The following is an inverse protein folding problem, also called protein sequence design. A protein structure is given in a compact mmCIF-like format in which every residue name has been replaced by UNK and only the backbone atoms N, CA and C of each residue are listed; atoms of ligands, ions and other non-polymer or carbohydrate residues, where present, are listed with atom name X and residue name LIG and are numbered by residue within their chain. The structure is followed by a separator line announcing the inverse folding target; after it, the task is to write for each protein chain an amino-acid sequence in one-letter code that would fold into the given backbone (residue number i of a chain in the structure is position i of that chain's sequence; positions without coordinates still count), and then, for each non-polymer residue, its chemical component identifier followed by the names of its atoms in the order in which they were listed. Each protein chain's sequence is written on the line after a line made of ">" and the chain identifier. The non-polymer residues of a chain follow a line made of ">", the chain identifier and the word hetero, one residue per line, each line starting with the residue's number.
data_IF_414789223724
#
_entry.id   IF_414789223724
#
_cell.length_a   1.000
_cell.length_b   1.000
_cell.length_c   1.000
_cell.angle_alpha   90.00
_cell.angle_beta   90.00
_cell.angle_gamma   90.00
#
_symmetry.space_group_name_H-M   'P 1'
#
loop_
_entity.id
_entity.type
_entity.pdbx_description
1 polymer ?
#
# COMPACT_ATOMS: atom_id res chain seq x y z
N UNK A 1 -53.17 23.16 24.09
CA UNK A 1 -52.51 21.79 23.80
C UNK A 1 -52.26 20.76 24.66
N UNK A 2 -52.52 20.14 24.34
CA UNK A 2 -52.24 18.26 25.42
C UNK A 2 -50.87 17.90 25.54
N UNK A 3 -50.89 18.21 26.78
CA UNK A 3 -48.97 17.91 27.34
C UNK A 3 -48.27 16.84 26.51
N UNK A 4 -48.68 15.66 26.28
CA UNK A 4 -48.62 14.26 25.24
C UNK A 4 -48.31 14.77 23.81
N UNK A 5 -48.59 15.67 23.51
CA UNK A 5 -48.78 16.19 22.09
C UNK A 5 -47.54 17.06 21.67
N UNK A 6 -47.24 17.78 22.97
CA UNK A 6 -46.13 19.01 23.03
C UNK A 6 -44.71 18.12 22.91
N UNK A 7 -44.85 16.98 23.99
CA UNK A 7 -43.80 16.17 24.03
C UNK A 7 -43.19 15.34 22.68
N UNK A 8 -44.44 14.75 21.90
CA UNK A 8 -44.12 14.11 21.10
C UNK A 8 -43.59 15.12 19.97
N UNK A 9 -44.16 16.36 19.76
CA UNK A 9 -43.16 17.00 18.76
C UNK A 9 -41.78 17.77 19.38
N UNK A 10 -41.67 17.92 20.39
CA UNK A 10 -40.38 17.71 20.65
C UNK A 10 -39.20 16.73 20.64
N UNK A 11 -39.75 15.51 20.36
CA UNK A 11 -38.95 14.32 20.43
C UNK A 11 -38.86 14.23 18.88
N UNK A 12 -39.54 14.66 17.92
CA UNK A 12 -39.57 14.84 16.57
C UNK A 12 -38.72 15.85 15.89
N UNK A 13 -38.34 16.59 16.79
CA UNK A 13 -37.36 17.55 16.62
C UNK A 13 -35.96 17.48 16.86
N UNK A 14 -36.05 17.15 17.87
CA UNK A 14 -34.81 16.47 18.42
C UNK A 14 -34.26 15.32 17.07
N UNK A 15 -35.16 14.55 17.16
CA UNK A 15 -34.89 13.45 16.13
C UNK A 15 -34.57 14.02 14.44
N UNK A 16 -35.13 15.10 14.02
CA UNK A 16 -34.54 15.72 12.78
C UNK A 16 -33.48 16.11 12.64
N UNK A 17 -33.01 17.10 14.68
CA UNK A 17 -31.77 18.02 14.83
C UNK A 17 -30.86 16.93 14.66
N UNK A 18 -30.42 15.60 15.16
CA UNK A 18 -29.83 14.78 15.15
C UNK A 18 -29.53 14.16 13.90
N UNK A 19 -30.27 13.57 13.13
CA UNK A 19 -30.03 13.07 12.01
C UNK A 19 -29.60 14.10 10.46
N UNK A 20 -30.54 15.27 10.72
CA UNK A 20 -29.27 16.71 9.87
C UNK A 20 -28.18 16.72 10.25
N UNK A 21 -27.54 16.21 11.81
CA UNK A 21 -26.49 16.91 12.01
C UNK A 21 -25.61 15.57 11.62
N UNK A 22 -26.12 14.13 11.79
CA UNK A 22 -25.43 13.11 11.16
C UNK A 22 -25.13 13.26 9.49
N UNK A 23 -26.36 13.65 8.56
CA UNK A 23 -26.10 13.96 7.18
C UNK A 23 -25.04 15.13 7.11
N UNK A 24 -24.99 16.12 8.04
CA UNK A 24 -24.42 17.27 7.56
C UNK A 24 -22.68 17.13 7.89
N UNK A 25 -22.39 16.15 8.79
CA UNK A 25 -21.26 15.32 9.21
C UNK A 25 -20.39 15.11 7.85
N UNK A 26 -21.60 13.86 7.53
CA UNK A 26 -21.47 12.54 6.49
C UNK A 26 -20.72 13.69 4.97
N UNK A 27 -21.89 14.64 4.62
CA UNK A 27 -21.48 15.84 3.71
C UNK A 27 -20.37 16.24 3.88
N UNK A 28 -19.74 16.91 4.93
CA UNK A 28 -18.81 17.89 5.21
C UNK A 28 -17.68 16.76 4.79
N UNK A 29 -17.52 15.90 5.66
CA UNK A 29 -16.75 14.17 5.71
C UNK A 29 -16.51 13.98 4.18
N UNK A 30 -17.27 14.15 3.29
CA UNK A 30 -17.15 13.48 1.50
C UNK A 30 -16.47 14.63 0.80
N UNK A 31 -17.37 16.10 0.74
CA UNK A 31 -16.55 17.25 0.91
C UNK A 31 -15.28 17.76 0.89
N UNK A 32 -14.66 17.53 1.92
CA UNK A 32 -13.33 17.96 2.51
C UNK A 32 -12.34 16.66 2.40
N UNK A 33 -12.84 15.61 1.90
CA UNK A 33 -11.96 14.44 1.50
C UNK A 33 -11.82 14.47 0.12
N UNK A 34 -12.74 15.06 -0.72
CA UNK A 34 -12.64 15.26 -2.18
C UNK A 34 -11.90 16.38 -2.60
N UNK A 35 -11.92 17.46 -1.67
CA UNK A 35 -10.73 18.86 -2.20
C UNK A 35 -9.21 18.75 -1.23
N UNK A 36 -8.86 17.80 -0.99
CA UNK A 36 -7.85 17.24 -0.50
C UNK A 36 -7.22 16.36 -2.00
N UNK A 37 -7.72 15.36 -1.95
CA UNK A 37 -8.11 14.81 -2.93
C UNK A 37 -7.49 15.23 -4.71
N UNK A 38 -8.07 16.03 -4.72
CA UNK A 38 -7.92 16.76 -6.34
C UNK A 38 -7.13 17.63 -6.29
N UNK A 39 -6.25 17.50 -5.58
CA UNK A 39 -5.20 18.21 -4.97
C UNK A 39 -3.54 17.58 -6.05
N UNK A 40 -3.92 16.23 -5.39
CA UNK A 40 -2.98 14.98 -5.77
C UNK A 40 -3.41 14.47 -7.11
N UNK A 41 -4.02 14.28 -7.71
CA UNK A 41 -4.16 13.47 -9.21
C UNK A 41 -4.18 14.00 -10.20
N UNK A 42 -3.65 14.90 -10.80
CA UNK A 42 -3.38 15.62 -11.94
C UNK A 42 -1.88 15.05 -12.31
N UNK A 43 -1.93 13.79 -12.09
CA UNK A 43 -0.40 12.69 -13.01
C UNK A 43 -1.55 12.75 -14.01
N UNK A 44 -0.47 12.85 -15.31
CA UNK A 44 -1.31 12.52 -16.54
C UNK A 44 0.01 11.44 -17.11
N UNK A 45 -0.61 10.27 -16.83
CA UNK A 45 0.34 8.27 -16.76
C UNK A 45 0.46 8.75 -18.44
N UNK A 46 1.41 8.98 -19.17
CA UNK A 46 1.42 8.53 -20.85
C UNK A 46 2.87 7.90 -20.62
N UNK A 47 2.78 7.06 -22.03
CA UNK A 47 3.38 6.09 -22.45
C UNK A 47 4.60 7.17 -23.15
N UNK A 48 5.92 6.89 -22.81
CA UNK A 48 7.08 7.28 -23.45
C UNK A 48 8.31 6.33 -23.41
N UNK A 49 7.83 4.93 -24.32
CA UNK A 49 8.65 3.86 -24.49
C UNK A 49 9.97 3.87 -25.09
N UNK A 50 10.93 3.47 -24.14
CA UNK A 50 12.09 3.11 -24.97
C UNK A 50 11.58 2.47 -25.99
N UNK A 51 12.54 2.49 -27.46
CA UNK A 51 12.71 1.93 -28.59
C UNK A 51 12.37 0.66 -28.45
N UNK A 52 11.73 -0.33 -29.46
CA UNK A 52 11.31 -1.58 -29.10
C UNK A 52 12.40 -2.65 -29.72
N UNK A 53 13.33 -1.77 -30.05
CA UNK A 53 14.70 -2.66 -30.88
C UNK A 53 15.71 -3.22 -29.68
N UNK A 54 15.19 -2.53 -29.04
CA UNK A 54 16.53 -2.20 -27.51
C UNK A 54 15.45 -3.28 -26.46
N UNK A 55 16.16 -3.99 -26.11
CA UNK A 55 15.04 -4.84 -24.93
C UNK A 55 16.25 -5.50 -23.97
N UNK A 56 16.17 -5.11 -22.42
CA UNK A 56 16.59 -6.14 -21.25
C UNK A 56 16.77 -7.39 -21.67
N UNK A 57 17.58 -8.18 -21.04
CA UNK A 57 17.76 -9.00 -21.22
C UNK A 57 17.63 -9.87 -19.43
N UNK A 58 15.93 -9.97 -19.00
CA UNK A 58 15.56 -10.67 -17.48
C UNK A 58 16.58 -12.02 -17.27
N UNK A 59 16.34 -12.62 -16.24
CA UNK A 59 16.67 -13.71 -15.90
C UNK A 59 15.12 -14.04 -15.79
N UNK A 60 14.75 -15.52 -16.17
CA UNK A 60 13.22 -15.84 -16.24
C UNK A 60 12.87 -14.83 -17.01
N UNK A 61 11.44 -15.02 -17.05
CA UNK A 61 10.44 -14.40 -17.99
C UNK A 61 8.78 -13.64 -16.95
N UNK A 62 9.53 -12.41 -16.41
CA UNK A 62 8.64 -11.86 -15.50
C UNK A 62 7.38 -11.84 -16.35
N UNK A 63 6.05 -12.10 -15.16
CA UNK A 63 4.89 -12.13 -16.16
C UNK A 63 4.28 -10.75 -16.33
N UNK A 64 4.91 -9.20 -15.43
CA UNK A 64 4.71 -8.35 -15.85
C UNK A 64 5.29 -7.23 -15.15
N UNK A 65 5.94 -6.42 -16.04
CA UNK A 65 6.80 -5.39 -15.59
C UNK A 65 6.32 -3.71 -16.39
N UNK A 66 6.69 -3.01 -15.36
CA UNK A 66 6.65 -1.63 -15.94
C UNK A 66 7.78 -0.25 -15.28
N UNK A 67 7.64 0.21 -15.94
CA UNK A 67 9.06 1.57 -15.20
C UNK A 67 8.16 2.89 -15.79
N UNK A 68 8.35 3.90 -14.35
CA UNK A 68 7.48 4.91 -14.53
C UNK A 68 8.87 6.11 -13.71
N UNK A 69 8.60 7.27 -14.48
CA UNK A 69 9.02 8.47 -13.89
C UNK A 69 8.25 9.16 -13.10
N UNK A 70 8.39 8.64 -11.74
CA UNK A 70 7.56 9.36 -10.69
C UNK A 70 7.35 10.61 -10.73
N UNK A 71 8.45 11.67 -11.35
CA UNK A 71 7.58 13.62 -11.45
C UNK A 71 6.75 13.62 -12.53
N UNK A 72 6.66 12.67 -13.40
CA UNK A 72 5.71 13.12 -14.48
C UNK A 72 4.45 12.31 -15.16
N UNK A 73 4.72 10.85 -14.74
CA UNK A 73 4.27 9.63 -15.09
C UNK A 73 4.36 9.23 -16.29
N UNK A 74 5.42 9.68 -16.91
CA UNK A 74 5.59 8.89 -18.11
C UNK A 74 6.08 7.31 -17.81
N UNK A 75 5.45 6.68 -18.36
CA UNK A 75 5.50 4.98 -18.85
C UNK A 75 6.92 4.41 -19.53
N UNK A 76 8.22 4.51 -19.01
CA UNK A 76 9.12 4.27 -20.06
C UNK A 76 9.63 2.78 -20.61
N UNK A 77 9.11 2.41 -19.82
CA UNK A 77 9.05 0.63 -19.99
C UNK A 77 7.72 -0.14 -19.83
N UNK A 78 7.14 -0.74 -20.45
CA UNK A 78 6.38 -1.85 -19.84
C UNK A 78 5.94 -3.10 -21.10
N UNK A 79 5.73 -4.11 -19.83
CA UNK A 79 5.47 -5.73 -20.54
C UNK A 79 4.27 -6.27 -19.63
N UNK A 80 3.51 -6.46 -20.80
CA UNK A 80 2.08 -7.26 -19.99
C UNK A 80 1.21 -6.13 -18.72
N UNK A 81 1.84 -5.08 -18.85
CA UNK A 81 1.77 -4.06 -17.32
C UNK A 81 0.02 -3.78 -17.30
N UNK A 82 -0.74 -4.30 -18.33
CA UNK A 82 -2.27 -3.90 -17.37
C UNK A 82 -2.82 -5.26 -17.54
N UNK A 83 -2.33 -6.36 -17.31
CA UNK A 83 -2.68 -7.76 -17.12
C UNK A 83 -2.91 -7.72 -15.51
N UNK A 84 -4.18 -8.08 -14.88
CA UNK A 84 -4.37 -8.45 -13.71
C UNK A 84 -3.63 -9.37 -12.95
N UNK A 85 -3.13 -9.19 -12.04
CA UNK A 85 -2.06 -10.34 -11.46
C UNK A 85 -2.23 -10.23 -10.04
N UNK A 86 -2.15 -11.65 -9.21
CA UNK A 86 -1.92 -11.54 -7.34
C UNK A 86 -0.94 -10.85 -7.32
N UNK A 87 -1.03 -9.73 -6.66
CA UNK A 87 0.16 -8.58 -6.14
C UNK A 87 0.62 -8.90 -4.26
N UNK A 88 0.23 -10.05 -3.97
CA UNK A 88 0.76 -10.28 -2.88
C UNK A 88 0.77 -8.92 -1.86
N UNK A 89 1.63 -8.72 -0.97
CA UNK A 89 1.97 -7.55 0.34
C UNK A 89 2.40 -6.43 -0.57
N UNK A 90 2.54 -6.21 -1.59
CA UNK A 90 2.26 -5.07 -2.50
C UNK A 90 1.17 -3.69 -2.68
N UNK A 91 -0.37 -4.50 -2.62
CA UNK A 91 -1.42 -4.07 -1.77
C UNK A 91 -1.18 -3.14 -0.41
N UNK A 92 -0.28 -3.64 0.44
CA UNK A 92 0.40 -3.05 1.40
C UNK A 92 0.64 -1.54 1.50
N UNK A 93 0.96 -0.96 -0.08
CA UNK A 93 1.25 0.39 -0.77
C UNK A 93 -0.73 0.88 -0.68
N UNK A 94 -1.39 0.90 -0.81
CA UNK A 94 -2.45 1.31 -0.54
C UNK A 94 -3.25 1.48 1.12
N UNK A 95 -2.78 0.63 1.67
CA UNK A 95 -3.05 0.08 3.13
C UNK A 95 -2.61 1.28 3.30
N UNK A 96 -0.99 1.33 3.36
CA UNK A 96 -0.53 2.66 4.18
C UNK A 96 -0.61 3.42 3.51
N UNK A 97 -1.30 4.27 2.52
CA UNK A 97 -1.36 5.25 1.88
C UNK A 97 -3.02 5.99 2.29
N UNK A 98 -4.06 4.94 2.98
CA UNK A 98 -4.94 5.23 3.65
C UNK A 98 -4.31 5.64 4.91
N UNK A 99 -3.69 4.96 5.71
CA UNK A 99 -3.30 4.93 7.20
C UNK A 99 -2.16 6.05 7.55
N UNK A 100 -1.77 6.72 6.07
CA UNK A 100 -0.62 7.84 6.50
C UNK A 100 -1.39 9.08 6.16
N UNK A 101 -2.73 9.19 5.56
CA UNK A 101 -3.53 10.03 4.99
C UNK A 101 -4.50 9.80 6.58
N UNK A 102 -4.68 9.21 6.93
CA UNK A 102 -5.38 9.61 8.18
C UNK A 102 -4.63 9.95 9.59
N UNK A 103 -3.48 9.63 9.84
CA UNK A 103 -2.43 9.95 10.52
C UNK A 103 -2.08 11.22 10.53
N UNK A 104 -1.87 11.45 9.47
CA UNK A 104 -1.55 13.44 9.11
C UNK A 104 -2.68 14.04 9.23
N UNK A 105 -3.93 13.82 8.97
CA UNK A 105 -5.03 14.58 9.25
C UNK A 105 -5.81 14.68 10.64
N UNK A 106 -5.15 14.04 11.41
CA UNK A 106 -5.94 13.70 13.02
C UNK A 106 -4.48 13.75 13.62
N UNK A 107 -3.15 14.00 13.57
CA UNK A 107 -1.79 14.30 14.26
C UNK A 107 -1.95 12.46 14.94
N UNK A 108 -2.18 11.36 14.50
CA UNK A 108 -2.88 10.61 14.70
C UNK A 108 -1.12 9.21 14.84
N UNK A 109 -0.17 9.64 14.48
CA UNK A 109 0.86 8.80 14.36
C UNK A 109 1.28 8.00 16.01
N UNK A 110 1.33 8.80 17.07
CA UNK A 110 1.07 8.19 18.75
C UNK A 110 0.17 7.79 19.42
N UNK A 111 -1.30 7.40 18.26
CA UNK A 111 -2.39 6.53 18.70
C UNK A 111 -2.46 5.70 18.93
N UNK A 112 -2.83 5.01 19.87
CA UNK A 112 -2.80 3.64 20.10
C UNK A 112 -3.77 2.71 19.50
N UNK A 113 -3.45 2.14 18.78
CA UNK A 113 -4.10 1.25 17.97
C UNK A 113 -4.56 -0.37 19.27
N UNK A 114 -5.92 -0.61 18.91
CA UNK A 114 -5.90 -2.15 19.67
C UNK A 114 -5.41 -3.34 18.82
N UNK A 115 -4.46 -3.97 19.83
CA UNK A 115 -4.00 -5.28 18.99
C UNK A 115 -4.07 -6.33 19.94
N UNK A 116 -5.30 -6.39 20.47
CA UNK A 116 -5.89 -6.91 21.70
C UNK A 116 -6.87 -8.11 20.91
N UNK A 117 -6.95 -8.31 19.92
CA UNK A 117 -7.95 -9.00 19.08
C UNK A 117 -7.09 -10.62 19.23
N UNK A 118 -8.36 -11.60 19.97
CA UNK A 118 -7.43 -12.53 19.99
C UNK A 118 -6.89 -13.10 18.60
N UNK A 119 -7.69 -13.14 17.47
CA UNK A 119 -7.33 -13.75 15.78
C UNK A 119 -6.02 -12.39 15.51
N UNK A 120 -6.06 -11.03 15.82
CA UNK A 120 -4.41 -10.97 15.60
C UNK A 120 -3.85 -11.53 16.16
N UNK A 121 -3.32 -11.40 17.50
CA UNK A 121 -2.62 -12.22 18.54
C UNK A 121 -1.68 -13.10 18.00
N UNK A 122 -3.02 -14.39 18.10
CA UNK A 122 -2.74 -15.68 17.36
C UNK A 122 -1.68 -15.36 15.97
N UNK A 123 -2.28 -14.45 14.90
CA UNK A 123 -1.66 -14.35 13.40
C UNK A 123 -0.26 -13.88 13.54
N UNK A 124 -0.33 -12.84 14.83
CA UNK A 124 1.19 -12.18 15.50
C UNK A 124 2.41 -13.20 15.67
N UNK A 125 2.31 -14.28 16.01
CA UNK A 125 2.84 -15.46 16.14
C UNK A 125 2.85 -16.48 15.00
N UNK A 126 2.42 -16.35 14.24
CA UNK A 126 2.56 -17.04 13.04
C UNK A 126 3.60 -16.93 11.51
N UNK A 127 4.68 -16.81 11.52
CA UNK A 127 6.23 -16.50 11.10
C UNK A 127 5.81 -16.80 10.08
N UNK A 128 5.35 -18.34 9.34
CA UNK A 128 5.07 -18.56 7.71
C UNK A 128 3.80 -17.10 7.01
N UNK A 129 3.15 -16.38 7.91
CA UNK A 129 2.08 -15.72 7.45
C UNK A 129 3.01 -14.31 7.78
N UNK A 130 4.23 -14.30 7.85
CA UNK A 130 4.43 -13.17 7.89
C UNK A 130 4.01 -12.19 9.51
N UNK A 131 4.16 -12.40 10.58
CA UNK A 131 3.55 -12.36 11.55
C UNK A 131 4.62 -11.38 12.70
N UNK A 132 4.55 -10.46 13.21
CA UNK A 132 4.75 -9.27 14.05
C UNK A 132 4.46 -9.26 15.30
N UNK A 133 5.13 -10.14 16.43
CA UNK A 133 4.87 -10.50 18.10
C UNK A 133 4.03 -9.39 18.51
N UNK A 134 2.67 -9.33 18.43
CA UNK A 134 2.02 -8.54 19.50
C UNK A 134 2.42 -8.40 21.07
N UNK A 135 3.05 -8.17 22.08
CA UNK A 135 3.62 -8.41 23.14
C UNK A 135 2.57 -7.69 23.80
N UNK A 136 1.88 -8.53 25.06
CA UNK A 136 1.01 -8.69 26.14
C UNK A 136 0.78 -7.40 26.28
N UNK A 137 2.08 -6.74 27.14
CA UNK A 137 2.36 -5.26 27.88
C UNK A 137 2.67 -4.46 26.82
N UNK A 138 2.66 -4.36 25.55
CA UNK A 138 3.13 -3.31 25.29
C UNK A 138 1.99 -2.55 23.69
N UNK A 139 1.92 -1.55 24.13
CA UNK A 139 0.47 -1.18 23.56
C UNK A 139 1.47 -0.36 21.86
N UNK A 140 1.27 -0.72 21.62
CA UNK A 140 1.53 -0.10 19.50
C UNK A 140 0.36 1.02 19.42
N UNK A 141 1.81 1.59 19.08
CA UNK A 141 1.47 3.14 18.03
C UNK A 141 1.24 2.90 16.73
N UNK A 142 0.06 3.62 15.78
CA UNK A 142 0.33 3.65 14.44
C UNK A 142 1.09 3.74 13.71
N UNK A 143 2.21 4.78 14.19
CA UNK A 143 4.07 4.97 14.02
C UNK A 143 4.85 3.43 13.73
N UNK A 144 4.34 2.60 15.10
CA UNK A 144 5.40 1.52 15.46
C UNK A 144 4.54 0.20 14.15
N UNK A 145 3.68 0.31 14.25
CA UNK A 145 2.58 -0.40 13.02
C UNK A 145 2.65 -0.18 11.99
N UNK A 146 3.01 0.91 11.09
CA UNK A 146 3.17 1.46 10.19
C UNK A 146 4.28 0.81 9.65
N UNK A 147 5.44 0.75 10.37
CA UNK A 147 6.73 0.47 10.30
C UNK A 147 7.08 -0.92 10.15
N UNK A 148 6.43 -1.40 11.03
CA UNK A 148 6.17 -3.04 11.05
C UNK A 148 5.30 -3.54 9.58
N UNK A 149 4.28 -3.15 9.56
CA UNK A 149 3.42 -3.06 8.01
C UNK A 149 4.94 -3.05 6.93
N UNK A 150 5.12 -1.63 6.53
CA UNK A 150 6.30 -0.85 5.61
C UNK A 150 7.49 -2.40 5.57
N UNK A 151 8.45 -1.93 6.49
CA UNK A 151 9.61 -2.55 6.53
C UNK A 151 9.75 -3.82 5.96
N UNK A 152 8.84 -4.92 7.29
CA UNK A 152 9.18 -6.35 7.87
C UNK A 152 7.85 -6.98 7.04
N UNK A 153 7.29 -6.48 5.78
CA UNK A 153 5.65 -6.48 5.36
C UNK A 153 4.57 -7.14 6.18
N UNK A 154 4.23 -7.08 7.47
CA UNK A 154 3.57 -7.50 9.02
C UNK A 154 2.25 -7.76 8.26
N UNK A 155 1.30 -8.40 8.16
CA UNK A 155 0.34 -9.05 7.98
C UNK A 155 -0.52 -8.65 9.35
N UNK A 156 -0.52 -9.10 10.21
CA UNK A 156 -1.36 -8.57 11.34
C UNK A 156 -1.41 -6.63 11.85
N UNK A 157 0.12 -6.15 11.22
CA UNK A 157 0.28 -4.88 11.76
C UNK A 157 -0.76 -4.11 10.73
N UNK A 158 -0.59 -4.73 9.38
CA UNK A 158 -1.04 -4.17 8.43
C UNK A 158 -2.85 -4.28 8.68
N UNK A 159 -3.53 -5.02 9.01
CA UNK A 159 -4.87 -5.81 9.38
C UNK A 159 -5.03 -4.47 10.54
N UNK A 160 -4.50 -4.52 11.59
CA UNK A 160 -4.65 -3.89 12.96
C UNK A 160 -4.71 -2.34 12.52
N UNK A 161 -3.77 -1.41 11.30
CA UNK A 161 -3.83 -0.15 11.03
C UNK A 161 -5.09 -0.33 10.16
N UNK A 162 -5.52 -0.61 9.56
CA UNK A 162 -7.22 -1.08 9.09
C UNK A 162 -8.48 -0.73 9.52
N UNK A 163 -8.12 -1.74 10.68
CA UNK A 163 -8.79 -1.53 11.83
C UNK A 163 -9.00 -0.18 12.65
N UNK A 164 -7.79 0.43 12.69
CA UNK A 164 -7.76 1.84 13.31
C UNK A 164 -8.38 2.47 12.30
N UNK A 165 -8.11 2.79 11.05
CA UNK A 165 -8.54 3.58 9.99
C UNK A 165 -9.80 3.68 9.95
N UNK A 166 -10.64 2.02 9.54
CA UNK A 166 -11.91 2.48 9.54
C UNK A 166 -12.96 1.75 10.78
N UNK A 167 -12.39 1.34 11.62
CA UNK A 167 -13.31 0.41 12.65
C UNK A 167 -13.45 -0.70 12.40
N UNK A 168 -13.17 -1.48 11.08
CA UNK A 168 -13.23 -2.93 10.65
C UNK A 168 -12.46 -2.92 9.67
N UNK A 169 -12.15 -4.14 9.48
CA UNK A 169 -11.12 -4.79 8.20
C UNK A 169 -12.08 -4.61 6.99
N UNK A 170 -13.18 -5.52 7.13
CA UNK A 170 -14.51 -5.11 5.94
C UNK A 170 -14.51 -3.94 5.70
N UNK A 171 -14.50 -3.27 6.19
CA UNK A 171 -14.79 -1.24 6.05
C UNK A 171 -13.79 -0.81 5.36
N UNK A 172 -12.49 -1.46 5.87
CA UNK A 172 -11.15 -0.82 5.43
C UNK A 172 -10.53 -1.19 4.04
N UNK A 173 -11.44 -3.17 3.60
CA UNK A 173 -10.76 -3.08 2.12
C UNK A 173 -12.49 -2.50 1.62
N UNK A 174 -12.85 -2.16 1.84
CA UNK A 174 -14.07 -0.98 0.97
C UNK A 174 -13.49 -0.09 0.47
N UNK A 175 -12.64 0.91 1.67
CA UNK A 175 -11.97 2.18 1.73
C UNK A 175 -11.08 1.82 0.39
N UNK A 176 -10.47 0.73 0.21
CA UNK A 176 -9.35 0.73 -0.42
C UNK A 176 -10.13 0.07 -2.38
N UNK A 177 -10.67 -0.11 -2.09
CA UNK A 177 -11.75 -0.47 -3.09
C UNK A 177 -12.25 1.02 -3.76
N UNK A 178 -13.00 1.53 -2.76
CA UNK A 178 -13.34 2.84 -2.65
C UNK A 178 -12.20 3.93 -3.67
N UNK A 179 -11.00 3.51 -2.71
CA UNK A 179 -9.37 4.79 -3.52
C UNK A 179 -9.02 4.38 -4.80
N UNK A 180 -9.38 3.06 -5.17
CA UNK A 180 -8.84 2.52 -6.42
C UNK A 180 -9.72 3.15 -7.25
N UNK A 181 -10.88 2.96 -6.87
CA UNK A 181 -12.12 3.83 -8.32
C UNK A 181 -12.15 5.01 -8.45
N UNK A 182 -11.61 5.79 -7.39
CA UNK A 182 -11.41 7.45 -7.22
C UNK A 182 -10.45 7.96 -8.61
N UNK A 183 -9.10 6.80 -8.37
CA UNK A 183 -8.06 6.74 -9.32
C UNK A 183 -7.94 6.02 -10.61
N UNK A 184 -9.31 5.73 -10.84
CA UNK A 184 -9.76 5.28 -12.00
C UNK A 184 -8.46 3.53 -12.47
N UNK A 185 -8.00 3.31 -10.80
CA UNK A 185 -7.55 1.80 -11.32
C UNK A 185 -8.76 0.46 -11.47
N UNK A 186 -8.15 -0.35 -12.20
CA UNK A 186 -8.44 -1.49 -12.35
C UNK A 186 -7.67 -2.62 -11.65
N UNK A 187 -8.01 -2.17 -9.86
CA UNK A 187 -7.55 -3.17 -9.05
C UNK A 187 -9.07 -3.70 -8.20
N UNK A 188 -8.53 -4.85 -7.82
CA UNK A 188 -9.53 -5.76 -6.79
C UNK A 188 -9.26 -6.05 -5.38
N UNK A 189 -9.29 -5.63 -4.66
CA UNK A 189 -8.90 -5.29 -3.00
C UNK A 189 -9.95 -6.68 -2.04
N UNK A 190 -9.18 -7.72 -1.97
CA UNK A 190 -9.93 -8.73 -0.65
C UNK A 190 -9.07 -8.42 0.51
N UNK A 191 -8.07 -8.65 0.76
CA UNK A 191 -7.49 -8.13 1.79
C UNK A 191 -6.50 -6.83 2.52
N UNK A 192 -6.39 -6.51 3.65
CA UNK A 192 -5.59 -4.96 3.47
C UNK A 192 -4.37 -5.92 4.12
N UNK A 193 -3.95 -6.86 4.14
CA UNK A 193 -2.34 -7.56 4.88
C UNK A 193 -2.23 -7.85 2.97
N UNK A 194 -2.63 -8.35 2.28
CA UNK A 194 -2.26 -8.88 0.63
C UNK A 194 -2.32 -10.76 0.74
N UNK A 195 -2.37 -10.78 1.46
CA UNK A 195 -2.59 -12.68 2.36
C UNK A 195 -3.67 -13.13 1.40
N UNK A 196 -3.84 -13.94 0.75
CA UNK A 196 -5.17 -15.09 0.38
C UNK A 196 -6.57 -14.88 1.48
N UNK A 197 -7.96 -15.15 0.86
CA UNK A 197 -8.43 -15.25 1.56
C UNK A 197 -8.43 -16.82 2.89
N UNK A 198 -8.07 -17.38 1.73
CA UNK A 198 -7.48 -18.70 2.22
C UNK A 198 -6.87 -19.35 3.25
N UNK A 199 -5.51 -18.04 3.56
CA UNK A 199 -4.91 -17.84 4.64
C UNK A 199 -5.21 -17.08 6.03
N UNK A 200 -6.40 -16.10 6.02
CA UNK A 200 -7.05 -15.32 5.94
C UNK A 200 -8.33 -16.25 6.73
N UNK A 201 -8.81 -17.43 6.51
CA UNK A 201 -9.68 -17.74 6.39
C UNK A 201 -9.38 -18.21 8.42
N UNK A 202 -9.03 -18.79 8.83
CA UNK A 202 -8.28 -19.02 9.98
C UNK A 202 -8.10 -18.34 11.06
N UNK A 203 -8.17 -16.95 10.68
CA UNK A 203 -8.34 -15.82 11.80
C UNK A 203 -9.36 -15.16 11.81
N UNK A 204 -10.70 -15.61 10.54
CA UNK A 204 -11.65 -14.90 10.40
C UNK A 204 -11.91 -13.81 10.11
N UNK A 205 -9.94 -12.97 9.11
CA UNK A 205 -10.19 -11.86 8.25
C UNK A 205 -10.74 -11.92 6.59
N UNK A 206 -11.27 -13.28 5.88
CA UNK A 206 -11.54 -13.22 4.64
C UNK A 206 -13.17 -13.14 4.84
N UNK A 207 -12.76 -11.46 4.37
CA UNK A 207 -14.70 -10.69 4.96
C UNK A 207 -14.85 -10.39 3.66
N UNK A 208 -14.25 -10.51 2.91
CA UNK A 208 -14.47 -9.98 1.47
C UNK A 208 -14.20 -11.05 0.09
N UNK A 209 -14.88 -10.99 -0.58
CA UNK A 209 -15.05 -12.20 -1.50
C UNK A 209 -14.91 -13.91 -1.55
N UNK A 210 -14.60 -14.31 -1.92
CA UNK A 210 -14.44 -15.75 -1.75
C UNK A 210 -13.26 -16.67 -1.12
N UNK A 211 -13.00 -17.57 -0.63
CA UNK A 211 -11.84 -18.59 -0.05
C UNK A 211 -10.86 -18.39 -0.96
N UNK A 212 -10.64 -18.42 -2.07
CA UNK A 212 -9.58 -18.43 -3.00
C UNK A 212 -9.34 -16.71 -3.20
N UNK A 213 -9.88 -15.84 -3.56
CA UNK A 213 -9.64 -14.76 -3.72
C UNK A 213 -8.49 -14.35 -2.97
N UNK A 214 -7.65 -13.37 -3.85
CA UNK A 214 -6.45 -12.39 -3.60
C UNK A 214 -7.16 -11.18 -3.97
N UNK A 215 -5.63 -10.42 -3.63
CA UNK A 215 -5.47 -8.67 -4.54
C UNK A 215 -5.45 -8.99 -5.45
N UNK A 216 -6.03 -8.66 -7.06
CA UNK A 216 -5.28 -8.29 -8.04
C UNK A 216 -5.69 -7.10 -8.33
N UNK A 217 -4.55 -6.86 -9.60
CA UNK A 217 -4.13 -5.36 -9.59
C UNK A 217 -2.77 -6.04 -10.93
N UNK A 218 -2.77 -4.99 -11.58
CA UNK A 218 -1.89 -4.89 -12.86
C UNK A 218 -0.73 -4.25 -12.45
N UNK A 219 0.28 -4.53 -13.09
CA UNK A 219 1.94 -3.86 -12.74
C UNK A 219 1.57 -2.29 -12.84
N UNK A 220 0.97 -1.90 -14.21
CA UNK A 220 0.43 -0.44 -14.17
C UNK A 220 0.09 0.14 -12.88
N UNK A 221 -0.93 -0.32 -12.71
CA UNK A 221 -2.09 0.42 -11.25
C UNK A 221 -1.29 0.48 -10.36
N UNK A 222 -0.04 -0.79 -9.97
CA UNK A 222 0.53 -0.90 -8.64
C UNK A 222 1.37 0.15 -8.91
N UNK A 223 2.34 0.49 -10.00
CA UNK A 223 2.91 1.59 -10.09
C UNK A 223 2.34 2.96 -9.76
N UNK A 224 1.51 3.18 -10.41
CA UNK A 224 0.43 4.28 -10.13
C UNK A 224 0.15 4.30 -8.63
N UNK A 225 -0.33 3.85 -7.79
CA UNK A 225 -0.05 3.71 -6.56
C UNK A 225 0.47 3.90 -6.11
N UNK A 226 1.92 3.47 -6.76
CA UNK A 226 3.22 3.81 -6.02
C UNK A 226 3.71 5.10 -5.78
N UNK A 227 3.34 5.79 -7.40
CA UNK A 227 4.20 7.35 -7.57
C UNK A 227 2.73 7.98 -6.84
N UNK A 228 1.60 7.88 -6.45
CA UNK A 228 0.57 8.32 -5.65
C UNK A 228 0.88 8.65 -4.05
N UNK A 229 1.68 7.14 -3.78
CA UNK A 229 1.59 7.40 -2.76
C UNK A 229 3.59 8.30 -2.11
N UNK A 230 4.26 8.29 -3.35
CA UNK A 230 5.50 8.90 -3.23
C UNK A 230 5.35 9.99 -3.69
N UNK A 231 4.12 10.73 -4.14
CA UNK A 231 4.04 12.33 -4.01
C UNK A 231 3.59 13.21 -2.79
N UNK A 232 2.21 12.27 -2.50
CA UNK A 232 1.58 12.48 -1.18
C UNK A 232 2.58 12.12 0.18
N UNK A 233 3.20 11.49 -0.06
CA UNK A 233 4.15 11.35 1.39
C UNK A 233 5.41 11.14 1.19
N UNK A 234 6.37 11.71 0.28
CA UNK A 234 8.00 11.62 0.43
C UNK A 234 8.55 10.88 1.12
N UNK A 235 8.41 10.93 2.35
CA UNK A 235 8.97 10.48 4.24
C UNK A 235 9.07 9.24 3.54
N UNK A 236 8.38 8.40 2.87
CA UNK A 236 8.09 6.98 2.80
C UNK A 236 9.12 6.47 2.32
N UNK A 237 10.35 7.40 1.76
CA UNK A 237 11.24 6.20 1.57
C UNK A 237 12.33 6.40 2.76
N UNK A 238 12.11 7.62 3.51
CA UNK A 238 13.35 7.63 4.78
C UNK A 238 13.17 6.17 5.64
N UNK A 239 12.03 6.00 5.61
CA UNK A 239 11.21 4.38 6.40
C UNK A 239 12.16 3.16 5.49
N UNK A 240 11.54 3.32 4.68
CA UNK A 240 11.56 2.08 3.66
C UNK A 240 12.61 2.07 2.85
N UNK A 241 13.99 2.75 3.13
CA UNK A 241 15.18 2.63 2.58
C UNK A 241 16.50 1.65 3.95
N UNK A 242 15.57 2.03 5.23
CA UNK A 242 16.28 1.51 6.27
C UNK A 242 16.26 -0.19 6.01
N UNK A 243 17.68 -0.55 5.78
CA UNK A 243 17.69 -1.87 5.94
C UNK A 243 17.33 -2.48 7.25
N UNK A 244 17.50 -1.98 8.68
CA UNK A 244 16.99 -1.99 9.93
C UNK A 244 16.81 -1.56 10.56
N UNK A 245 15.32 -1.56 11.36
CA UNK A 245 15.06 -0.63 11.88
C UNK A 245 14.35 -1.39 13.30
N UNK A 246 14.20 -0.58 14.63
CA UNK A 246 13.93 -1.10 16.20
C UNK A 246 12.11 -0.54 16.27
N UNK A 247 11.55 -1.64 17.12
CA UNK A 247 10.27 -1.33 17.84
C UNK A 247 10.57 -1.83 19.24
N UNK A 248 10.47 -0.86 20.22
CA UNK A 248 11.07 -1.35 21.45
C UNK A 248 12.41 -2.22 21.64
N UNK A 249 12.00 -3.60 21.70
CA UNK A 249 13.20 -4.81 21.99
C UNK A 249 12.95 -5.30 20.26
N UNK A 250 11.75 -5.24 19.87
CA UNK A 250 12.08 -5.83 18.57
C UNK A 250 12.75 -5.57 17.25
N UNK A 251 13.49 -6.51 16.76
CA UNK A 251 14.10 -5.85 15.85
C UNK A 251 13.52 -6.06 14.06
N UNK A 252 13.19 -5.18 13.57
CA UNK A 252 13.05 -5.09 12.25
C UNK A 252 13.89 -5.20 11.07
N UNK A 253 14.12 -6.29 10.32
CA UNK A 253 14.57 -6.36 8.78
C UNK A 253 14.01 -5.91 7.92
N UNK A 254 14.49 -5.22 7.15
CA UNK A 254 13.52 -4.92 6.14
C UNK A 254 13.89 -6.38 5.25
N UNK A 255 12.74 -6.68 4.18
CA UNK A 255 12.59 -7.59 3.32
C UNK A 255 13.55 -7.47 1.66
N UNK A 256 13.88 -5.72 1.52
CA UNK A 256 14.56 -5.07 0.08
C UNK A 256 15.89 -5.91 -0.12
N UNK A 257 15.94 -6.93 -0.56
CA UNK A 257 17.75 -7.42 -1.02
C UNK A 257 18.38 -5.96 -2.16
N UNK A 258 18.15 -4.91 -1.99
CA UNK A 258 18.56 -3.64 -2.99
C UNK A 258 18.74 -3.02 -1.80
N UNK A 259 18.89 -2.95 -0.56
CA UNK A 259 19.23 -1.65 0.24
C UNK A 259 20.44 -1.73 0.74
N UNK A 260 21.44 -0.96 1.23
CA UNK A 260 22.85 -0.74 1.60
C UNK A 260 22.90 -1.90 2.70
N UNK A 261 24.06 -2.68 2.07
CA UNK A 261 24.41 -4.03 3.06
C UNK A 261 23.46 -5.22 2.92
N UNK A 262 22.45 -5.06 1.80
CA UNK A 262 21.94 -6.59 1.58
C UNK A 262 22.63 -7.02 -0.08
N UNK A 263 22.18 -8.32 -0.27
CA UNK A 263 22.91 -8.86 -1.14
C UNK A 263 22.84 -8.66 -2.92
N UNK A 264 22.21 -8.06 -3.20
CA UNK A 264 21.53 -7.19 -4.32
C UNK A 264 22.08 -6.03 -4.33
N UNK A 265 22.45 -5.26 -3.20
CA UNK A 265 22.50 -3.53 -2.84
C UNK A 265 24.02 -3.27 -4.40
N UNK A 266 23.43 -2.40 -5.59
CA UNK A 266 23.98 -1.61 -6.42
C UNK A 266 23.85 -0.03 -5.91
N UNK A 267 24.91 0.52 -6.08
CA UNK A 267 25.06 2.27 -5.15
C UNK A 267 24.08 3.20 -6.15
N UNK A 268 24.81 2.46 -7.83
CA UNK A 268 24.64 2.80 -9.01
C UNK A 268 23.32 3.71 -9.22
N UNK A 269 22.11 2.73 -8.31
CA UNK A 269 20.78 2.86 -8.65
C UNK A 269 20.34 4.00 -7.67
N UNK A 270 21.09 4.16 -6.78
CA UNK A 270 19.71 4.92 -5.75
C UNK A 270 18.57 4.50 -5.58
N UNK A 271 18.65 2.98 -5.09
CA UNK A 271 16.94 2.37 -4.24
C UNK A 271 17.30 3.16 -3.04
N UNK A 272 15.85 3.30 -2.46
CA UNK A 272 15.60 3.41 -1.38
C UNK A 272 14.44 3.19 -0.62
N UNK A 273 13.42 2.14 -1.61
CA UNK A 273 11.95 1.56 -1.71
C UNK A 273 12.14 0.35 -2.42
N UNK A 274 10.84 0.02 -2.54
CA UNK A 274 9.74 0.99 -2.08
C UNK A 274 8.71 -0.65 -1.00
N UNK A 275 8.51 -1.67 -1.80
CA UNK A 275 8.10 -2.72 -0.96
C UNK A 275 7.99 -4.00 -1.88
N UNK A 276 8.10 -5.50 -1.20
CA UNK A 276 8.51 -6.80 -1.62
C UNK A 276 7.08 -7.27 -1.44
N UNK A 277 6.96 -8.11 -2.16
CA UNK A 277 5.40 -9.25 -2.07
C UNK A 277 6.14 -10.80 -2.74
N UNK A 278 4.87 -11.49 -1.56
CA UNK A 278 5.39 -13.14 -1.79
C UNK A 278 3.99 -13.60 -1.62
N UNK A 279 3.60 -14.59 -2.48
CA UNK A 279 2.32 -15.59 -1.81
C UNK A 279 2.74 -16.94 -2.77
N UNK A 280 2.14 -18.05 -2.50
CA UNK A 280 2.46 -19.19 -3.44
C UNK A 280 1.98 -18.98 -4.83
N UNK A 281 1.12 -18.11 -4.95
CA UNK A 281 -0.07 -18.01 -6.18
C UNK A 281 0.32 -16.55 -6.65
N UNK A 282 1.02 -15.88 -6.12
CA UNK A 282 1.78 -14.57 -6.42
C UNK A 282 2.90 -14.47 -7.18
N UNK A 283 3.70 -15.42 -6.44
CA UNK A 283 5.16 -15.92 -7.16
C UNK A 283 6.19 -14.56 -6.54
N UNK A 284 7.17 -13.97 -6.96
CA UNK A 284 8.12 -13.17 -6.49
C UNK A 284 7.18 -11.33 -6.82
N UNK A 285 7.27 -10.85 -5.92
CA UNK A 285 6.71 -9.37 -6.50
C UNK A 285 7.46 -8.30 -5.72
N UNK A 286 7.92 -7.15 -6.62
CA UNK A 286 8.56 -6.25 -6.12
C UNK A 286 8.21 -4.32 -6.62
N UNK A 287 7.69 -3.80 -5.81
CA UNK A 287 8.22 -1.96 -6.06
C UNK A 287 9.28 -1.71 -6.07
N UNK A 288 10.34 -1.81 -7.29
CA UNK A 288 11.46 -0.71 -6.47
C UNK A 288 10.65 0.95 -6.78
N UNK A 289 11.87 1.68 -5.79
CA UNK A 289 11.98 2.84 -6.55
C UNK A 289 13.90 3.19 -5.82
N UNK A 290 13.95 4.37 -6.85
CA UNK A 290 14.94 4.73 -6.84
C UNK A 290 15.44 6.06 -7.59
N UNK A 291 16.77 6.95 -7.01
CA UNK A 291 16.65 7.95 -7.09
C UNK A 291 18.15 8.62 -7.65
N UNK A 292 18.76 8.61 -8.49
CA UNK A 292 20.13 8.86 -8.92
C UNK A 292 20.39 10.54 -8.80
N UNK A 293 22.32 11.31 -8.17
CA UNK A 293 21.96 12.66 -8.24
C UNK A 293 21.46 13.00 -9.56
N UNK A 294 20.71 13.93 -9.90
CA UNK A 294 20.91 14.82 -10.97
C UNK A 294 19.48 14.60 -11.94
N UNK A 295 18.78 13.26 -11.13
CA UNK A 295 17.69 13.00 -12.06
C UNK A 295 16.60 12.45 -11.41
N UNK A 296 15.43 12.65 -12.08
CA UNK A 296 13.95 12.26 -11.38
C UNK A 296 13.98 10.84 -10.82
N UNK A 297 12.93 10.36 -10.20
CA UNK A 297 12.91 9.57 -9.42
C UNK A 297 12.02 8.37 -10.08
N UNK A 298 12.21 7.02 -10.49
CA UNK A 298 12.02 6.44 -10.99
C UNK A 298 11.19 5.00 -10.25
N UNK A 299 10.54 4.67 -10.69
CA UNK A 299 9.61 3.36 -9.70
C UNK A 299 9.35 2.59 -10.76
N UNK A 300 9.99 1.35 -10.45
CA UNK A 300 9.65 -0.38 -11.10
C UNK A 300 8.63 -1.17 -10.28
N UNK A 301 7.91 -1.80 -11.12
CA UNK A 301 7.20 -2.80 -10.39
C UNK A 301 7.48 -4.21 -11.08
N UNK A 302 7.94 -5.01 -11.28
CA UNK A 302 7.96 -6.84 -11.25
C UNK A 302 6.95 -7.72 -10.18
N UNK A 303 5.80 -8.32 -11.21
CA UNK A 303 5.02 -8.80 -10.77
C UNK A 303 5.18 -10.87 -11.03
N UNK A 304 5.07 -11.47 -10.47
CA UNK A 304 5.24 -12.92 -10.68
C UNK A 304 6.44 -13.47 -11.45
N UNK A 305 7.71 -12.76 -10.51
CA UNK A 305 8.99 -13.28 -10.81
C UNK A 305 9.60 -14.09 -10.31
N UNK A 306 10.66 -14.94 -11.28
CA UNK A 306 11.52 -16.18 -10.68
C UNK A 306 13.06 -15.61 -9.79
N UNK A 307 13.36 -13.91 -10.30
CA UNK A 307 14.23 -13.25 -9.33
C UNK A 307 14.13 -11.45 -9.44
N UNK A 308 13.23 -11.19 -8.69
CA UNK A 308 12.38 -9.61 -9.07
C UNK A 308 13.66 -9.11 -8.60
N UNK A 309 14.49 -8.79 -8.10
CA UNK A 309 15.43 -7.89 -7.23
C UNK A 309 16.72 -7.74 -8.69
N UNK A 310 17.17 -9.17 -9.10
CA UNK A 310 17.84 -8.81 -10.25
C UNK A 310 17.40 -8.43 -11.48
N UNK A 311 16.36 -8.77 -11.79
CA UNK A 311 15.35 -7.82 -13.02
C UNK A 311 14.89 -6.73 -12.74
N UNK A 312 14.20 -6.16 -11.36
CA UNK A 312 14.71 -4.56 -11.06
C UNK A 312 15.83 -4.70 -11.11
N UNK A 313 16.86 -4.49 -10.98
CA UNK A 313 18.33 -3.91 -11.33
C UNK A 313 18.59 -4.03 -12.70
N UNK A 314 17.81 -5.03 -13.55
CA UNK A 314 18.37 -4.99 -15.42
C UNK A 314 17.64 -3.96 -15.41
N UNK A 315 16.45 -4.21 -15.44
CA UNK A 315 14.98 -2.55 -15.73
C UNK A 315 15.70 -1.51 -15.45
N UNK A 316 16.35 -0.87 -14.38
CA UNK A 316 16.77 0.17 -14.11
C UNK A 316 17.44 0.90 -14.67
N UNK A 317 19.03 -0.32 -14.75
CA UNK A 317 20.51 -0.19 -15.45
C UNK A 317 19.66 0.24 -17.39
N UNK A 318 18.48 -0.54 -17.71
CA UNK A 318 17.98 -0.37 -19.06
C UNK A 318 17.76 0.83 -19.11
N UNK A 319 16.61 1.08 -18.29
CA UNK A 319 16.04 2.14 -17.88
C UNK A 319 17.35 3.29 -18.06
N UNK A 320 18.25 3.92 -17.24
CA UNK A 320 18.81 5.03 -17.21
C UNK A 320 20.15 4.93 -18.11
N UNK A 321 20.42 3.65 -18.81
CA UNK A 321 21.29 4.19 -20.38
C UNK A 321 20.25 4.70 -21.15
N UNK A 322 18.98 4.26 -21.56
CA UNK A 322 18.41 4.34 -23.05
C UNK A 322 17.21 4.87 -23.19
N UNK A 323 16.42 5.51 -21.96
CA UNK A 323 15.55 6.54 -21.91
C UNK A 323 16.21 7.94 -21.45
N UNK A 324 15.76 8.40 -22.67
CA UNK A 324 16.31 10.31 -23.07
C UNK A 324 15.96 10.74 -21.52
N UNK A 325 15.12 10.57 -20.65
CA UNK A 325 14.82 10.83 -19.21
C UNK A 325 15.87 10.95 -18.47
N UNK A 326 16.47 10.47 -18.61
CA UNK A 326 17.47 10.09 -18.01
C UNK A 326 18.81 10.04 -18.03
N UNK A 327 19.36 10.56 -19.47
CA UNK A 327 20.55 11.22 -19.79
C UNK A 327 20.99 12.18 -18.91
#
# INVERSE_FOLDING_TARGET
>A
MNRKKLVFFVAIIIAFILGLGFISKGSIFTKSFNKIENQNHNIDFKYNLISHKIKPKFLGEPEAMIAIDAKNGQIVYAHNENKPEKVASLSKLMTLYLVIQKAQKNNGWNQIVNTTNPNLVRMSHSYDLGGFDFKKNHKYTVKELYKAALIRSSNNAAIALGEWVAGSNKKFINMMNQQAKIWGLKAHFVSSSGLENSDLKHYGYNQVGNDNDGNEVSAKDIGKIAVYILKAYPSIVDDSSQAVTYDGDQTIYNENGLLPGKEFYDPSLGVDGLKTGYTDSAGLCFVGTGKVKGKDRLVTVTLNDDDEFSNTIKLMKFVYKNSALYK
#
